data_IF_804429746316
#
_entry.id   IF_804429746316
#
_cell.length_a   1.000
_cell.length_b   1.000
_cell.length_c   1.000
_cell.angle_alpha   90.00
_cell.angle_beta   90.00
_cell.angle_gamma   90.00
#
_symmetry.space_group_name_H-M   'P 1'
#
loop_
_entity.id
_entity.type
_entity.pdbx_description
1 polymer ?
#
# COMPACT_ATOMS: atom_id res chain seq x y z
N UNK A 1 12.72 -16.96 44.88
CA UNK A 1 12.77 -15.58 44.22
C UNK A 1 12.27 -14.49 45.21
N UNK A 2 12.64 -13.64 45.69
CA UNK A 2 12.17 -12.45 46.73
C UNK A 2 11.78 -11.41 46.12
N UNK A 3 10.39 -11.46 46.46
CA UNK A 3 9.26 -10.63 46.11
C UNK A 3 10.09 -9.05 46.76
N UNK A 4 10.93 -8.27 46.49
CA UNK A 4 10.88 -7.10 47.34
C UNK A 4 10.24 -5.91 47.15
N UNK A 5 10.07 -5.65 47.99
CA UNK A 5 8.88 -4.55 48.12
C UNK A 5 9.76 -3.33 48.11
N UNK A 6 9.20 -2.83 46.84
CA UNK A 6 10.17 -1.19 47.14
C UNK A 6 9.40 0.19 47.53
N UNK A 7 9.79 0.80 48.50
CA UNK A 7 8.73 1.80 49.22
C UNK A 7 9.48 2.99 48.99
N UNK A 8 8.98 3.99 48.60
CA UNK A 8 9.47 5.73 48.26
C UNK A 8 8.39 5.98 48.64
N UNK A 9 9.55 7.02 49.31
CA UNK A 9 8.32 8.26 49.99
C UNK A 9 8.82 9.39 49.09
N UNK A 10 7.79 9.90 49.18
CA UNK A 10 7.49 11.58 48.69
C UNK A 10 6.86 12.30 48.92
N UNK A 11 7.05 13.83 50.07
CA UNK A 11 6.78 14.25 50.64
C UNK A 11 5.33 14.26 51.40
N UNK A 12 4.09 13.96 50.94
CA UNK A 12 3.02 13.15 51.52
C UNK A 12 2.48 12.63 50.50
N UNK A 13 2.41 11.35 49.92
CA UNK A 13 2.10 10.13 49.12
C UNK A 13 2.82 9.12 49.76
N UNK A 14 2.14 7.75 49.59
CA UNK A 14 3.29 6.65 49.93
C UNK A 14 2.99 5.80 48.42
N UNK A 15 4.24 5.51 47.79
CA UNK A 15 4.20 4.85 46.82
C UNK A 15 4.83 3.33 47.19
N UNK A 16 3.74 2.40 46.95
CA UNK A 16 4.72 0.87 46.95
C UNK A 16 4.21 -0.07 45.50
N UNK A 17 5.17 -0.32 44.97
CA UNK A 17 5.38 -1.29 43.58
C UNK A 17 5.75 -2.65 44.30
N UNK A 18 5.22 -3.51 43.69
CA UNK A 18 5.14 -5.19 43.63
C UNK A 18 5.34 -5.31 42.11
N UNK A 19 6.85 -5.95 41.87
CA UNK A 19 7.16 -6.62 40.92
C UNK A 19 5.57 -7.77 40.46
N UNK A 20 5.50 -7.30 39.07
CA UNK A 20 3.95 -8.57 38.86
C UNK A 20 4.48 -9.74 38.57
N UNK A 21 3.49 -10.80 38.74
CA UNK A 21 3.66 -11.88 37.90
C UNK A 21 2.55 -11.61 36.80
N UNK A 22 3.06 -11.18 35.57
CA UNK A 22 2.71 -10.83 34.90
C UNK A 22 2.53 -9.45 33.76
N UNK A 23 1.93 -8.96 32.97
CA UNK A 23 2.02 -7.37 32.41
C UNK A 23 1.64 -6.52 32.66
N UNK A 24 1.16 -6.12 34.28
CA UNK A 24 0.53 -5.49 34.34
C UNK A 24 1.58 -4.57 36.05
N UNK A 25 1.70 -3.35 35.93
CA UNK A 25 2.53 -2.72 36.99
C UNK A 25 1.30 -1.49 37.85
N UNK A 26 0.78 -1.97 38.83
CA UNK A 26 0.35 -2.12 39.90
C UNK A 26 0.79 -0.51 40.87
N UNK A 27 0.50 0.49 40.56
CA UNK A 27 0.91 1.35 41.46
C UNK A 27 -0.34 2.37 41.78
N UNK A 28 0.32 1.85 43.34
CA UNK A 28 -0.66 2.67 44.56
C UNK A 28 -0.33 3.66 44.85
N UNK A 29 -1.48 4.45 44.73
CA UNK A 29 -1.60 6.42 45.28
C UNK A 29 -2.72 5.89 46.89
N UNK A 30 -1.38 6.31 47.69
CA UNK A 30 -2.18 6.39 48.89
C UNK A 30 -2.07 8.02 49.37
N UNK A 31 -4.07 8.23 49.66
CA UNK A 31 -3.98 9.64 49.79
C UNK A 31 -4.59 10.00 51.37
N UNK A 32 -4.08 10.60 52.52
CA UNK A 32 -5.08 10.51 53.37
C UNK A 32 -5.99 11.73 53.38
N UNK A 33 -7.47 11.65 53.23
CA UNK A 33 -8.84 12.34 53.64
C UNK A 33 -9.58 11.42 54.69
N UNK A 34 -9.98 12.89 55.16
CA UNK A 34 -10.56 12.84 57.02
C UNK A 34 -10.29 11.68 57.58
N UNK A 35 -8.97 11.01 57.89
CA UNK A 35 -8.49 10.19 59.06
C UNK A 35 -8.81 8.79 58.21
N UNK A 36 -9.19 8.54 57.03
CA UNK A 36 -9.39 7.00 56.31
C UNK A 36 -8.02 7.58 55.10
N UNK A 37 -7.48 5.75 55.00
CA UNK A 37 -6.48 5.88 53.99
C UNK A 37 -7.48 5.39 53.14
N UNK A 38 -7.31 6.46 52.06
CA UNK A 38 -7.93 5.50 50.46
C UNK A 38 -6.96 5.64 49.55
N UNK A 39 -7.02 3.83 49.54
CA UNK A 39 -6.10 2.99 47.96
C UNK A 39 -6.60 3.52 46.87
N UNK A 40 -6.37 4.31 45.87
CA UNK A 40 -6.71 4.51 44.60
C UNK A 40 -5.48 3.36 44.16
N UNK A 41 -6.35 2.26 43.37
CA UNK A 41 -5.47 1.27 42.86
C UNK A 41 -5.63 1.85 41.33
N UNK A 42 -4.79 2.61 40.43
CA UNK A 42 -4.56 2.01 39.16
C UNK A 42 -3.70 1.02 38.50
N UNK A 43 -4.42 0.29 37.83
CA UNK A 43 -3.70 -0.74 36.47
C UNK A 43 -3.27 0.02 35.35
N UNK A 44 -1.66 0.44 35.31
CA UNK A 44 -1.48 1.05 34.25
C UNK A 44 -1.07 -0.36 33.12
N UNK A 45 -2.06 -0.75 32.33
CA UNK A 45 -1.72 -1.20 31.66
C UNK A 45 -0.80 -0.86 30.36
N UNK A 46 0.49 -1.33 30.13
CA UNK A 46 1.54 -1.53 29.55
C UNK A 46 0.15 -2.10 27.58
N UNK A 47 0.31 -0.94 27.24
CA UNK A 47 -0.39 -1.43 25.80
C UNK A 47 0.14 -2.08 24.74
N UNK A 48 1.97 -2.09 24.53
CA UNK A 48 2.42 -2.77 23.93
C UNK A 48 3.46 -3.22 25.10
N UNK A 49 3.71 -4.92 25.19
CA UNK A 49 3.78 -5.70 26.13
C UNK A 49 5.22 -5.71 25.24
N UNK A 50 5.50 -6.30 23.62
CA UNK A 50 6.81 -6.65 23.24
C UNK A 50 6.70 -6.34 21.75
N UNK A 51 7.66 -6.16 21.09
CA UNK A 51 7.76 -5.96 19.35
C UNK A 51 8.92 -7.35 18.89
N UNK A 52 8.70 -7.68 18.29
CA UNK A 52 9.61 -8.53 17.88
C UNK A 52 9.88 -9.10 16.14
N UNK A 53 11.04 -8.79 15.74
CA UNK A 53 10.88 -8.75 13.99
C UNK A 53 11.30 -10.54 13.70
N UNK A 54 11.47 -10.79 12.35
CA UNK A 54 12.31 -11.34 11.63
C UNK A 54 13.01 -11.33 10.26
N UNK A 55 12.95 -12.13 9.25
CA UNK A 55 13.48 -12.28 8.15
C UNK A 55 12.47 -13.29 7.63
N UNK A 56 11.59 -13.11 6.70
CA UNK A 56 10.87 -13.91 5.96
C UNK A 56 10.75 -13.84 4.00
N UNK A 57 10.36 -14.37 3.37
CA UNK A 57 10.51 -14.49 2.43
C UNK A 57 9.26 -13.72 1.45
N UNK A 58 9.54 -13.20 0.54
CA UNK A 58 8.40 -12.54 -0.34
C UNK A 58 7.99 -13.48 -1.48
N UNK A 59 6.88 -13.52 -2.16
CA UNK A 59 6.32 -14.05 -3.47
C UNK A 59 7.57 -14.22 -4.34
N UNK A 60 8.65 -13.16 -4.49
CA UNK A 60 9.85 -13.74 -5.48
C UNK A 60 11.23 -14.42 -4.95
N UNK A 61 10.88 -14.63 -3.88
CA UNK A 61 11.72 -15.76 -2.87
C UNK A 61 12.61 -14.28 -2.50
N UNK A 62 12.69 -13.27 -2.03
CA UNK A 62 13.50 -12.07 -1.25
C UNK A 62 13.10 -12.47 -0.14
N UNK A 63 14.15 -11.82 1.02
CA UNK A 63 13.79 -11.25 2.31
C UNK A 63 13.07 -10.12 2.48
N UNK A 64 12.23 -9.74 3.26
CA UNK A 64 11.47 -8.66 3.73
C UNK A 64 11.50 -8.76 5.13
N UNK A 65 10.66 -7.90 5.92
CA UNK A 65 10.70 -7.91 7.10
C UNK A 65 8.93 -8.69 7.79
N UNK A 66 9.25 -9.17 8.46
CA UNK A 66 8.00 -9.10 9.49
C UNK A 66 7.53 -9.11 11.08
N UNK A 67 7.09 -8.13 11.22
CA UNK A 67 6.74 -7.75 12.69
C UNK A 67 5.28 -8.23 13.26
N UNK A 68 5.97 -8.80 14.93
CA UNK A 68 4.98 -9.55 15.59
C UNK A 68 4.87 -8.33 16.82
N UNK A 69 4.03 -7.75 17.07
CA UNK A 69 3.40 -7.17 18.18
C UNK A 69 2.61 -7.24 19.26
N UNK A 70 3.13 -7.48 20.29
CA UNK A 70 2.31 -8.33 21.54
C UNK A 70 1.60 -7.14 22.17
N UNK A 71 0.09 -7.66 22.64
CA UNK A 71 -0.10 -6.60 23.50
C UNK A 71 -0.90 -7.64 24.50
N UNK A 72 -1.97 -7.16 25.85
CA UNK A 72 -2.61 -7.85 25.97
C UNK A 72 -4.30 -8.40 25.43
N UNK A 73 -4.26 -8.16 24.24
CA UNK A 73 -5.48 -8.64 23.12
C UNK A 73 -4.75 -9.82 22.35
N UNK A 74 -3.56 -10.06 22.53
CA UNK A 74 -2.42 -10.99 21.60
C UNK A 74 -1.70 -10.23 20.61
N UNK A 75 -1.31 -11.54 19.46
CA UNK A 75 -0.24 -11.09 18.76
C UNK A 75 -1.13 -10.34 17.62
N UNK A 76 0.00 -9.17 17.29
CA UNK A 76 -0.34 -8.69 16.21
C UNK A 76 0.58 -8.64 15.00
N UNK A 77 0.69 -9.24 13.35
CA UNK A 77 1.38 -10.00 12.63
C UNK A 77 1.51 -8.43 11.73
N UNK A 78 2.46 -8.13 10.80
CA UNK A 78 2.61 -7.34 9.40
C UNK A 78 3.73 -7.86 8.78
N UNK A 79 3.42 -7.93 8.06
CA UNK A 79 4.53 -7.66 6.70
C UNK A 79 4.92 -6.71 5.78
N UNK A 80 6.07 -6.61 5.44
CA UNK A 80 5.89 -5.25 4.63
C UNK A 80 6.47 -5.70 2.81
N UNK A 81 5.76 -5.28 2.22
CA UNK A 81 5.91 -5.77 0.52
C UNK A 81 7.35 -4.96 -0.29
N UNK A 82 7.84 -5.08 -1.17
CA UNK A 82 8.79 -4.32 -1.77
C UNK A 82 8.73 -4.51 -3.22
N UNK A 83 9.12 -3.12 -3.46
CA UNK A 83 9.51 -3.50 -5.17
C UNK A 83 10.44 -3.88 -5.42
N UNK A 84 10.45 -3.93 -6.93
CA UNK A 84 10.83 -4.31 -7.74
C UNK A 84 11.87 -3.09 -8.51
N UNK A 85 10.69 -2.05 -9.37
CA UNK A 85 10.89 -1.16 -9.54
C UNK A 85 10.51 0.07 -8.55
N UNK A 86 11.97 0.78 -8.20
CA UNK A 86 11.70 1.68 -7.38
C UNK A 86 11.75 3.04 -8.03
N UNK A 87 10.93 3.84 -7.78
CA UNK A 87 11.17 5.73 -8.16
C UNK A 87 11.98 6.11 -7.19
N UNK A 88 13.06 6.97 -7.79
CA UNK A 88 14.75 7.53 -7.03
C UNK A 88 14.04 8.37 -5.81
N UNK A 89 12.84 8.74 -5.37
CA UNK A 89 12.11 9.65 -4.16
C UNK A 89 11.74 8.95 -3.24
N UNK A 90 11.89 7.34 -3.97
CA UNK A 90 11.09 6.82 -2.44
C UNK A 90 11.92 6.45 -1.59
N UNK A 91 10.87 6.32 0.11
CA UNK A 91 11.71 6.21 1.35
C UNK A 91 12.94 4.98 1.11
N UNK A 92 13.68 4.89 2.21
CA UNK A 92 14.73 3.74 1.77
C UNK A 92 14.25 2.70 2.07
N UNK A 93 14.20 1.39 1.89
CA UNK A 93 14.24 -0.40 1.71
C UNK A 93 15.66 -0.23 1.84
N UNK A 94 15.88 -1.07 3.07
CA UNK A 94 17.37 -0.81 4.03
C UNK A 94 17.47 -2.43 3.63
N UNK A 95 18.67 -2.13 3.04
CA UNK A 95 19.10 -4.14 2.73
C UNK A 95 19.91 -4.11 2.97
N UNK A 96 21.06 -5.36 3.39
CA UNK A 96 22.16 -5.77 4.05
C UNK A 96 22.93 -5.11 3.10
N UNK A 97 23.19 -5.68 2.25
CA UNK A 97 24.10 -5.45 1.28
C UNK A 97 25.06 -6.88 1.07
N UNK A 98 25.01 -7.91 2.10
CA UNK A 98 26.12 -8.94 2.01
C UNK A 98 25.76 -9.67 0.81
N UNK A 99 26.18 -9.90 -0.30
CA UNK A 99 26.12 -10.36 -1.34
C UNK A 99 26.61 -11.94 -1.09
N UNK A 100 27.13 -12.58 0.11
CA UNK A 100 27.18 -13.87 0.25
C UNK A 100 25.86 -14.52 0.71
N UNK A 101 24.91 -13.70 1.12
CA UNK A 101 23.51 -14.09 1.70
C UNK A 101 21.91 -13.49 0.75
N UNK A 102 21.91 -13.71 -0.14
CA UNK A 102 19.97 -13.28 -0.47
C UNK A 102 21.13 -12.69 -1.93
N UNK A 103 21.98 -12.31 -2.65
CA UNK A 103 22.68 -11.48 -3.25
C UNK A 103 22.57 -10.14 -2.81
N UNK A 104 22.92 -10.11 -1.52
CA UNK A 104 23.20 -8.52 -1.22
C UNK A 104 21.75 -8.13 -0.34
N UNK A 105 20.07 -9.06 -0.73
CA UNK A 105 19.08 -8.18 -0.18
C UNK A 105 18.50 -8.76 0.79
N UNK A 106 19.08 -9.18 1.88
CA UNK A 106 18.68 -9.47 2.76
C UNK A 106 18.37 -8.13 3.93
N UNK A 107 18.03 -8.47 5.20
CA UNK A 107 16.82 -7.51 5.93
C UNK A 107 17.44 -7.90 7.20
N UNK A 108 18.34 -8.53 7.93
CA UNK A 108 18.93 -8.33 9.04
C UNK A 108 19.75 -7.35 9.91
N UNK A 109 19.55 -6.49 9.06
CA UNK A 109 20.04 -4.58 9.65
C UNK A 109 18.58 -3.96 9.78
N UNK A 110 17.82 -4.43 9.33
CA UNK A 110 15.77 -3.62 9.13
C UNK A 110 15.45 -4.52 10.67
N UNK A 111 15.51 -5.26 10.69
CA UNK A 111 15.42 -6.60 11.85
C UNK A 111 16.16 -5.92 13.23
N UNK A 112 17.09 -6.22 13.29
CA UNK A 112 18.30 -5.78 14.06
C UNK A 112 17.93 -4.15 14.81
N UNK A 113 17.21 -3.18 14.01
CA UNK A 113 17.00 -1.94 14.15
C UNK A 113 16.00 -2.32 14.50
N UNK A 114 14.36 -2.90 14.41
CA UNK A 114 13.39 -3.07 15.27
C UNK A 114 13.69 -3.20 16.85
N UNK A 115 14.36 -5.01 16.70
CA UNK A 115 14.13 -5.89 17.66
C UNK A 115 15.43 -4.73 19.00
N UNK A 116 16.30 -4.48 18.54
CA UNK A 116 17.56 -3.83 19.44
C UNK A 116 17.07 -2.05 19.47
N UNK A 117 16.41 -1.16 19.07
CA UNK A 117 16.19 0.04 19.01
C UNK A 117 14.74 0.60 19.00
N UNK A 118 14.07 0.07 18.05
CA UNK A 118 12.79 0.38 17.89
C UNK A 118 11.65 0.52 18.62
N UNK A 119 11.66 -1.15 19.06
CA UNK A 119 10.83 -1.61 19.82
C UNK A 119 11.10 -1.46 21.01
N UNK A 120 12.54 -1.25 21.64
CA UNK A 120 12.49 -1.04 23.34
C UNK A 120 12.14 0.35 23.22
N UNK A 121 12.32 1.29 22.46
CA UNK A 121 12.42 2.77 22.83
C UNK A 121 10.66 3.41 22.55
N UNK A 122 10.06 2.60 21.80
CA UNK A 122 8.41 2.36 21.81
C UNK A 122 7.64 1.63 23.10
N UNK A 123 7.89 0.78 23.43
CA UNK A 123 7.65 0.29 24.54
C UNK A 123 8.25 1.02 26.19
N UNK A 124 9.14 1.56 26.27
CA UNK A 124 9.78 2.08 27.26
C UNK A 124 9.00 3.51 27.01
N UNK A 125 8.41 4.02 25.81
CA UNK A 125 7.57 5.56 26.07
C UNK A 125 6.67 5.41 26.47
N UNK A 126 6.08 4.51 26.53
CA UNK A 126 4.48 3.87 27.56
C UNK A 126 3.25 4.50 26.79
N UNK A 127 3.51 4.82 25.20
CA UNK A 127 2.34 5.33 24.38
C UNK A 127 1.25 4.76 24.29
N UNK A 128 0.14 4.38 24.30
CA UNK A 128 -1.05 3.78 23.84
C UNK A 128 -0.78 3.64 22.70
N UNK A 129 -0.90 2.03 22.36
CA UNK A 129 -1.18 1.31 21.00
C UNK A 129 -2.35 1.97 20.16
N UNK A 130 -3.26 2.63 20.44
CA UNK A 130 -4.48 3.47 19.78
C UNK A 130 -3.66 4.88 19.50
N UNK A 131 -2.80 5.32 19.88
CA UNK A 131 -2.25 7.00 19.14
C UNK A 131 -1.12 6.68 18.31
N UNK A 132 -1.57 5.85 17.42
CA UNK A 132 -0.82 5.19 16.10
C UNK A 132 0.11 6.86 15.42
N UNK A 133 -0.14 7.85 15.23
CA UNK A 133 0.52 8.93 15.00
C UNK A 133 1.75 9.14 16.00
N UNK A 134 1.52 9.03 17.09
CA UNK A 134 2.43 9.29 18.24
C UNK A 134 3.40 8.64 17.99
N UNK A 135 3.35 7.29 17.97
CA UNK A 135 4.22 6.19 17.66
C UNK A 135 5.02 5.87 16.60
N UNK A 136 4.07 6.40 15.43
CA UNK A 136 4.66 6.76 14.27
C UNK A 136 5.64 8.10 14.09
N UNK A 137 5.36 8.76 14.69
CA UNK A 137 6.52 10.22 14.46
C UNK A 137 7.21 9.82 15.85
N UNK A 138 7.40 9.13 16.41
CA UNK A 138 8.71 8.75 17.53
C UNK A 138 9.67 7.74 16.73
N UNK A 139 9.23 7.12 15.93
CA UNK A 139 10.18 6.16 15.09
C UNK A 139 10.45 7.32 13.88
N UNK A 140 9.84 8.30 13.09
CA UNK A 140 10.39 8.87 12.43
C UNK A 140 11.36 9.89 12.78
N UNK A 141 11.31 10.46 14.28
CA UNK A 141 12.32 11.65 14.75
C UNK A 141 13.06 11.12 15.15
N UNK A 142 13.09 9.71 15.50
CA UNK A 142 14.58 8.76 16.00
C UNK A 142 15.15 8.30 15.04
N UNK A 143 14.60 7.99 14.08
CA UNK A 143 15.62 8.10 12.50
C UNK A 143 16.08 9.47 11.77
N UNK A 144 15.68 10.13 11.76
CA UNK A 144 15.59 11.85 11.82
C UNK A 144 16.40 12.07 10.21
N UNK A 145 16.15 11.64 9.35
CA UNK A 145 16.71 11.47 7.89
C UNK A 145 14.99 11.46 7.23
N UNK A 146 15.45 12.21 5.83
CA UNK A 146 14.22 12.56 5.60
C UNK A 146 13.61 11.59 4.61
N UNK A 147 14.81 10.21 3.86
CA UNK A 147 14.33 9.18 3.49
C UNK A 147 14.04 7.98 4.42
N UNK A 148 14.43 8.18 6.08
CA UNK A 148 14.23 7.04 6.73
C UNK A 148 15.89 5.86 6.25
N UNK A 149 16.86 6.85 6.34
CA UNK A 149 17.67 5.65 5.70
C UNK A 149 18.83 5.50 6.82
N UNK A 150 18.47 5.63 8.42
CA UNK A 150 18.95 5.54 9.21
C UNK A 150 18.39 3.93 9.71
N UNK A 151 17.20 3.76 9.82
CA UNK A 151 16.49 2.54 10.67
C UNK A 151 16.21 2.07 9.27
N UNK A 152 15.70 2.37 8.11
CA UNK A 152 14.93 2.06 6.97
C UNK A 152 13.49 2.09 6.65
N UNK A 153 12.74 2.51 5.75
CA UNK A 153 11.53 2.50 5.91
C UNK A 153 10.95 1.33 6.03
N UNK A 154 11.25 0.24 5.56
CA UNK A 154 11.08 -1.57 6.07
C UNK A 154 10.51 -1.82 7.48
N UNK A 155 11.61 -1.24 8.13
CA UNK A 155 11.63 -1.45 9.60
C UNK A 155 10.72 -0.64 10.39
N UNK A 156 10.61 0.76 9.52
CA UNK A 156 9.52 1.32 10.32
C UNK A 156 8.17 1.16 10.05
N UNK A 157 7.62 0.80 8.75
CA UNK A 157 6.52 0.69 8.68
C UNK A 157 6.27 -0.81 9.03
N UNK A 158 7.01 -2.04 9.09
CA UNK A 158 6.60 -3.23 9.56
C UNK A 158 5.98 -2.87 10.91
N UNK A 159 6.94 -1.89 12.07
CA UNK A 159 5.92 -1.91 13.23
C UNK A 159 4.96 -0.95 13.31
N UNK A 160 4.61 0.23 12.42
CA UNK A 160 3.86 0.70 12.01
C UNK A 160 2.37 0.12 11.40
N UNK A 161 2.67 -0.51 10.69
CA UNK A 161 1.37 -1.99 9.96
C UNK A 161 0.92 -2.24 11.36
N UNK A 162 1.75 -3.34 12.00
CA UNK A 162 1.42 -4.42 13.30
C UNK A 162 0.85 -2.87 14.47
N UNK A 163 0.79 -1.97 15.20
CA UNK A 163 0.75 -0.72 15.68
C UNK A 163 -0.97 -0.87 15.41
N UNK A 164 -1.11 -0.62 13.85
CA UNK A 164 -2.75 -0.72 13.29
C UNK A 164 -3.41 -1.63 13.73
N UNK A 165 -2.72 -2.82 13.72
CA UNK A 165 -3.80 -3.56 13.84
C UNK A 165 -3.98 -4.07 15.00
N UNK A 166 -3.04 -3.88 15.85
CA UNK A 166 -3.18 -4.14 17.60
C UNK A 166 -3.85 -2.73 18.16
N UNK A 167 -4.08 -1.61 17.16
CA UNK A 167 -4.57 -0.65 17.98
C UNK A 167 -6.52 -0.77 17.50
N UNK A 168 -6.41 -1.45 16.16
CA UNK A 168 -7.98 -1.85 16.00
C UNK A 168 -8.28 -2.90 16.86
N UNK A 169 -7.62 -3.97 17.86
CA UNK A 169 -7.84 -5.03 18.57
C UNK A 169 -8.34 -4.44 20.06
N UNK A 170 -7.44 -3.33 20.28
CA UNK A 170 -7.88 -2.96 21.47
C UNK A 170 -9.06 -2.00 21.23
N UNK A 171 -8.76 -1.36 20.44
CA UNK A 171 -10.55 -0.43 20.36
C UNK A 171 -11.62 -2.13 20.45
N UNK A 172 -11.91 -2.89 19.48
CA UNK A 172 -12.78 -3.61 19.37
C UNK A 172 -13.50 -3.65 18.41
N UNK A 173 -12.47 -3.30 17.22
CA UNK A 173 -13.05 -2.75 15.63
C UNK A 173 -12.83 -3.29 14.55
N UNK A 174 -12.73 -3.77 14.05
CA UNK A 174 -12.06 -4.56 12.49
C UNK A 174 -11.50 -3.42 11.88
N UNK A 175 -10.17 -3.67 11.35
CA UNK A 175 -8.96 -2.90 11.16
C UNK A 175 -9.73 -1.93 10.03
N UNK A 176 -10.30 -1.83 8.84
CA UNK A 176 -10.55 -1.44 8.14
C UNK A 176 -11.44 -0.45 8.79
N UNK A 177 -12.76 -0.13 10.43
CA UNK A 177 -13.30 1.05 10.66
C UNK A 177 -11.89 1.79 11.33
N UNK A 178 -11.09 1.21 11.95
CA UNK A 178 -9.94 1.31 13.02
C UNK A 178 -9.27 2.57 11.55
N UNK A 179 -8.61 1.97 10.80
CA UNK A 179 -8.42 3.06 9.96
C UNK A 179 -8.97 4.23 9.09
N UNK A 180 -10.40 4.02 9.02
CA UNK A 180 -11.57 5.16 8.68
C UNK A 180 -11.59 6.53 9.47
N UNK A 181 -11.59 5.80 10.87
CA UNK A 181 -11.49 6.28 11.90
C UNK A 181 -9.75 7.32 12.39
N UNK A 182 -9.37 6.73 11.99
CA UNK A 182 -7.74 7.36 12.26
C UNK A 182 -7.65 8.57 10.99
N UNK A 183 -8.12 8.14 10.23
CA UNK A 183 -8.77 9.13 8.58
C UNK A 183 -9.62 10.12 8.96
N UNK A 184 -10.89 9.95 9.96
CA UNK A 184 -11.71 10.99 9.99
C UNK A 184 -12.78 10.72 8.93
N UNK A 185 -12.56 9.40 8.51
CA UNK A 185 -13.92 9.16 7.55
C UNK A 185 -15.18 7.87 8.61
N UNK A 186 -16.46 9.28 7.69
CA UNK A 186 -17.52 8.31 8.39
C UNK A 186 -18.34 6.96 7.39
N UNK A 187 -17.88 7.23 6.38
CA UNK A 187 -18.33 6.02 5.15
C UNK A 187 -16.91 5.21 5.11
N UNK A 188 -17.74 3.92 4.29
CA UNK A 188 -16.99 3.07 3.91
C UNK A 188 -17.14 2.45 2.52
N UNK A 189 -16.33 2.64 1.48
CA UNK A 189 -16.63 2.08 0.62
C UNK A 189 -15.78 0.94 -0.27
N UNK A 190 -16.23 -0.37 -0.41
CA UNK A 190 -15.38 -1.43 -1.42
C UNK A 190 -14.74 -0.94 -3.04
N UNK A 191 -13.40 -0.88 -3.06
CA UNK A 191 -13.36 -0.54 -4.22
C UNK A 191 -13.24 -1.51 -5.47
N UNK A 192 -13.52 -0.69 -6.65
CA UNK A 192 -13.32 -1.48 -7.94
C UNK A 192 -11.69 -2.00 -7.99
N UNK A 193 -11.72 -3.15 -8.02
CA UNK A 193 -10.22 -3.77 -8.55
C UNK A 193 -9.75 -3.45 -10.14
N UNK A 194 -8.69 -3.19 -10.15
CA UNK A 194 -7.85 -3.04 -10.91
C UNK A 194 -7.14 -4.31 -11.20
N UNK A 195 -7.59 -5.61 -12.09
CA UNK A 195 -6.82 -6.46 -11.81
C UNK A 195 -5.63 -6.44 -13.07
N UNK A 196 -4.56 -6.43 -12.82
CA UNK A 196 -3.38 -6.68 -13.77
C UNK A 196 -3.13 -7.96 -14.99
N UNK A 197 -3.35 -8.13 -15.88
CA UNK A 197 -3.82 -9.25 -16.58
C UNK A 197 -2.73 -9.44 -17.62
N UNK A 198 -2.01 -8.91 -18.15
CA UNK A 198 -0.71 -8.58 -19.24
C UNK A 198 0.18 -7.90 -18.71
N UNK A 199 1.20 -8.41 -18.47
CA UNK A 199 2.59 -8.05 -18.21
C UNK A 199 3.55 -7.83 -19.40
N UNK A 200 4.13 -6.53 -19.26
CA UNK A 200 5.26 -5.99 -20.15
C UNK A 200 6.07 -5.52 -19.89
N UNK A 201 7.20 -4.55 -20.04
CA UNK A 201 8.04 -3.29 -19.55
C UNK A 201 9.31 -4.15 -19.39
N UNK A 202 10.24 -4.24 -18.27
CA UNK A 202 10.90 -4.76 -17.54
C UNK A 202 10.91 -6.10 -16.74
N UNK A 203 8.94 -5.71 -16.58
CA UNK A 203 8.48 -7.36 -15.40
C UNK A 203 8.30 -8.78 -16.41
N UNK A 204 8.79 -8.38 -17.94
CA UNK A 204 8.05 -9.64 -18.82
C UNK A 204 9.28 -9.47 -19.78
N UNK A 205 9.32 -11.13 -20.26
CA UNK A 205 9.86 -11.50 -21.17
C UNK A 205 9.95 -11.04 -23.03
N UNK A 206 8.91 -10.56 -23.16
CA UNK A 206 8.10 -9.83 -24.65
C UNK A 206 8.97 -8.70 -24.69
N UNK A 207 8.16 -8.40 -25.82
CA UNK A 207 8.84 -6.91 -26.11
C UNK A 207 7.99 -5.61 -25.94
N UNK A 208 6.80 -5.93 -25.16
CA UNK A 208 5.66 -4.59 -24.67
C UNK A 208 6.12 -3.95 -24.03
N UNK A 209 6.27 -2.59 -24.19
CA UNK A 209 7.30 -1.70 -24.01
C UNK A 209 6.68 -1.36 -22.57
N UNK A 210 5.38 -1.38 -22.23
CA UNK A 210 4.18 -0.85 -21.03
C UNK A 210 4.53 -2.23 -20.41
N UNK A 211 4.48 -1.35 -18.60
CA UNK A 211 4.70 -2.54 -18.16
C UNK A 211 3.38 -3.30 -17.73
N UNK A 212 2.38 -2.59 -17.35
CA UNK A 212 1.08 -3.55 -17.16
C UNK A 212 -0.36 -3.00 -17.85
N UNK A 213 -1.27 -4.30 -17.90
CA UNK A 213 -2.70 -4.39 -18.37
C UNK A 213 -3.59 -4.44 -17.68
N UNK A 214 -4.41 -3.79 -17.09
CA UNK A 214 -5.47 -3.74 -16.08
C UNK A 214 -7.14 -3.93 -16.79
N UNK A 215 -7.92 -5.02 -15.91
CA UNK A 215 -9.34 -4.46 -16.43
C UNK A 215 -10.10 -3.72 -14.95
N UNK A 216 -10.87 -3.48 -15.19
CA UNK A 216 -11.93 -2.90 -14.65
C UNK A 216 -13.18 -3.35 -14.37
N UNK A 217 -13.72 -4.02 -13.55
CA UNK A 217 -15.14 -4.21 -13.54
C UNK A 217 -15.94 -3.28 -12.85
N UNK A 218 -15.92 -2.23 -13.52
CA UNK A 218 -16.80 -0.95 -13.07
C UNK A 218 -18.57 -0.73 -13.08
N UNK A 219 -18.76 -1.78 -13.51
CA UNK A 219 -20.72 -2.31 -14.50
C UNK A 219 -20.96 -3.51 -13.13
N UNK A 220 -19.93 -4.10 -12.28
CA UNK A 220 -20.15 -4.82 -11.46
C UNK A 220 -21.42 -4.40 -10.15
N UNK A 221 -22.32 -5.15 -9.86
CA UNK A 221 -22.93 -4.66 -8.54
C UNK A 221 -22.70 -4.79 -7.16
N UNK A 222 -21.37 -5.46 -6.97
CA UNK A 222 -20.84 -5.85 -5.75
C UNK A 222 -19.24 -6.00 -5.90
N UNK A 223 -18.54 -5.94 -5.05
CA UNK A 223 -17.12 -6.21 -4.84
C UNK A 223 -17.06 -7.86 -5.43
N UNK A 224 -17.59 -8.85 -4.71
CA UNK A 224 -18.15 -10.33 -5.14
C UNK A 224 -18.37 -10.23 -6.39
N UNK A 225 -18.75 -9.13 -6.91
CA UNK A 225 -19.11 -9.74 -8.48
C UNK A 225 -18.46 -9.59 -9.71
N UNK A 226 -17.66 -7.86 -9.05
CA UNK A 226 -16.72 -7.31 -9.58
C UNK A 226 -15.39 -8.55 -9.62
N UNK A 227 -14.97 -9.41 -8.70
CA UNK A 227 -13.90 -10.07 -7.98
C UNK A 227 -14.12 -11.49 -9.21
N UNK A 228 -15.77 -11.88 -9.31
CA UNK A 228 -16.46 -13.29 -10.22
C UNK A 228 -16.21 -12.96 -12.00
N UNK A 229 -16.34 -11.60 -12.34
CA UNK A 229 -16.08 -11.09 -13.35
C UNK A 229 -14.85 -11.00 -13.94
N UNK A 230 -13.85 -10.70 -13.06
CA UNK A 230 -12.63 -10.78 -13.34
C UNK A 230 -11.79 -12.01 -13.34
N UNK A 231 -12.31 -12.91 -12.40
CA UNK A 231 -12.01 -14.21 -12.65
C UNK A 231 -12.22 -14.65 -13.94
N UNK A 232 -13.66 -14.32 -14.33
CA UNK A 232 -14.22 -15.37 -15.48
C UNK A 232 -13.37 -14.57 -16.95
N UNK A 233 -13.15 -13.32 -16.89
CA UNK A 233 -12.53 -12.40 -17.85
C UNK A 233 -11.55 -13.09 -18.04
N UNK A 234 -10.30 -13.13 -17.07
CA UNK A 234 -8.99 -13.97 -16.96
C UNK A 234 -8.88 -14.70 -17.54
N UNK A 235 -10.00 -16.10 -17.25
CA UNK A 235 -9.80 -17.46 -18.09
C UNK A 235 -10.08 -17.66 -19.56
N UNK A 236 -10.86 -16.39 -19.84
CA UNK A 236 -11.45 -15.98 -21.33
C UNK A 236 -10.35 -15.15 -22.12
N UNK A 237 -9.18 -14.64 -21.19
CA UNK A 237 -8.52 -14.04 -22.06
C UNK A 237 -7.27 -15.37 -22.37
N UNK A 238 -6.92 -15.81 -21.30
CA UNK A 238 -5.75 -17.16 -21.68
C UNK A 238 -6.35 -17.86 -23.06
N UNK A 239 -8.01 -18.16 -22.61
CA UNK A 239 -8.25 -19.20 -24.07
C UNK A 239 -8.35 -17.72 -25.65
N UNK A 240 -8.29 -16.91 -25.16
CA UNK A 240 -8.08 -15.49 -26.47
C UNK A 240 -6.65 -16.15 -26.80
N UNK A 241 -5.40 -15.99 -26.09
CA UNK A 241 -3.94 -15.90 -26.15
C UNK A 241 -4.02 -17.01 -27.10
N UNK A 242 -4.17 -18.41 -26.45
CA UNK A 242 -3.99 -19.73 -26.62
C UNK A 242 -4.97 -20.19 -28.39
N UNK A 243 -5.98 -20.01 -28.46
CA UNK A 243 -6.10 -19.38 -29.73
C UNK A 243 -5.33 -18.91 -31.01
N UNK A 244 -4.70 -17.60 -30.66
CA UNK A 244 -3.77 -17.02 -31.33
C UNK A 244 -2.50 -17.39 -31.32
N UNK A 245 -1.68 -17.89 -30.98
CA UNK A 245 -0.70 -18.04 -30.20
C UNK A 245 -0.27 -19.54 -29.36
N UNK A 246 -0.97 -20.12 -29.86
CA UNK A 246 -1.08 -21.58 -29.23
C UNK A 246 -0.72 -21.85 -27.81
N UNK A 247 -0.63 -23.15 -27.52
CA UNK A 247 -0.63 -23.31 -25.75
C UNK A 247 0.34 -23.13 -24.84
N UNK A 248 1.70 -22.99 -25.29
CA UNK A 248 2.47 -22.28 -24.68
C UNK A 248 2.77 -20.86 -24.72
N UNK A 249 2.01 -20.15 -25.42
CA UNK A 249 1.98 -18.18 -25.57
C UNK A 249 1.93 -17.53 -24.34
N UNK A 250 2.88 -17.41 -23.47
CA UNK A 250 2.66 -16.17 -21.98
C UNK A 250 2.72 -14.82 -22.67
N UNK A 251 3.73 -14.34 -23.91
CA UNK A 251 4.30 -13.41 -24.21
C UNK A 251 2.88 -12.74 -25.15
N UNK A 252 2.18 -12.00 -24.63
CA UNK A 252 0.98 -10.89 -25.88
C UNK A 252 2.33 -9.97 -26.51
N UNK A 253 2.39 -9.77 -27.30
CA UNK A 253 3.08 -8.36 -28.22
C UNK A 253 2.04 -7.28 -27.99
N UNK A 254 2.50 -6.05 -29.21
CA UNK A 254 1.67 -4.80 -29.45
C UNK A 254 0.98 -5.06 -29.05
N UNK A 255 -0.60 -5.91 -29.32
CA UNK A 255 -1.80 -6.03 -29.72
C UNK A 255 -2.51 -6.49 -28.29
N UNK A 256 -1.72 -6.71 -27.03
CA UNK A 256 -2.53 -6.42 -25.85
C UNK A 256 -3.70 -5.82 -25.97
N UNK A 257 -3.91 -4.49 -25.51
CA UNK A 257 -5.48 -3.84 -26.24
C UNK A 257 -6.02 -4.57 -26.76
N UNK A 258 -5.86 -4.95 -27.92
CA UNK A 258 -7.12 -5.48 -28.78
C UNK A 258 -7.75 -7.13 -28.46
N UNK A 259 -6.81 -7.73 -27.66
CA UNK A 259 -6.79 -9.22 -27.00
C UNK A 259 -8.13 -9.35 -25.74
N UNK A 260 -7.61 -7.74 -24.68
CA UNK A 260 -8.35 -7.86 -23.75
C UNK A 260 -9.66 -6.66 -24.18
N UNK A 261 -9.86 -6.29 -25.17
CA UNK A 261 -11.03 -5.57 -25.74
C UNK A 261 -12.06 -6.91 -26.29
N UNK A 262 -11.44 -8.09 -26.99
CA UNK A 262 -11.94 -9.40 -27.38
C UNK A 262 -12.33 -10.50 -26.23
N UNK A 263 -11.42 -10.58 -25.71
CA UNK A 263 -11.74 -11.70 -24.14
C UNK A 263 -12.91 -10.26 -23.59
N UNK A 264 -13.03 -9.43 -23.07
CA UNK A 264 -14.26 -8.47 -22.86
C UNK A 264 -15.41 -8.90 -23.09
N UNK A 265 -15.46 -8.57 -24.19
CA UNK A 265 -16.60 -8.85 -25.67
C UNK A 265 -16.65 -10.35 -25.58
N UNK A 266 -16.01 -11.61 -25.54
CA UNK A 266 -16.52 -12.73 -25.16
C UNK A 266 -16.67 -13.28 -23.83
N UNK A 267 -16.72 -12.90 -23.31
CA UNK A 267 -17.10 -12.85 -22.21
C UNK A 267 -18.36 -12.26 -21.47
N UNK A 268 -18.63 -11.48 -22.34
CA UNK A 268 -19.96 -10.64 -22.40
C UNK A 268 -19.70 -9.66 -21.48
N UNK A 269 -18.94 -9.24 -21.06
CA UNK A 269 -18.91 -8.07 -20.28
C UNK A 269 -18.63 -6.45 -21.19
N UNK A 270 -19.26 -6.65 -22.09
CA UNK A 270 -18.86 -5.24 -22.81
C UNK A 270 -20.08 -3.77 -22.13
N UNK A 271 -19.36 -3.13 -22.15
CA UNK A 271 -19.71 -1.87 -21.27
C UNK A 271 -19.91 -2.03 -20.09
N UNK A 272 -19.19 -3.21 -18.96
CA UNK A 272 -18.98 -3.56 -17.61
C UNK A 272 -17.59 -3.58 -17.35
N UNK A 273 -16.30 -3.67 -18.10
CA UNK A 273 -15.64 -3.73 -17.94
C UNK A 273 -14.62 -2.93 -18.83
N UNK A 274 -13.96 -2.19 -18.08
CA UNK A 274 -13.21 -0.88 -18.89
C UNK A 274 -11.54 -1.50 -19.00
N UNK A 275 -10.65 -0.62 -19.14
CA UNK A 275 -9.45 -0.95 -19.19
C UNK A 275 -7.96 0.00 -18.54
N UNK A 276 -7.56 -0.29 -17.97
CA UNK A 276 -6.31 0.73 -16.80
C UNK A 276 -4.79 -0.28 -17.81
N UNK A 277 -3.95 0.67 -17.67
CA UNK A 277 -2.50 0.60 -18.08
C UNK A 277 -1.21 1.14 -17.05
N UNK A 278 -0.63 0.72 -16.66
CA UNK A 278 0.47 1.28 -16.31
C UNK A 278 1.61 0.99 -17.20
N UNK A 279 2.39 2.11 -17.56
CA UNK A 279 3.34 2.52 -18.95
C UNK A 279 4.93 2.38 -17.99
N UNK A 280 4.62 2.97 -16.88
CA UNK A 280 6.39 2.98 -16.19
C UNK A 280 7.26 3.62 -16.76
N UNK A 281 7.18 4.55 -17.76
CA UNK A 281 7.66 4.94 -18.75
C UNK A 281 8.80 5.58 -18.34
N UNK A 282 9.38 5.86 -17.38
CA UNK A 282 10.98 5.98 -16.53
C UNK A 282 11.76 5.28 -17.15
N UNK A 283 11.38 3.80 -17.34
CA UNK A 283 12.26 2.68 -17.51
C UNK A 283 12.91 2.56 -18.81
N UNK A 284 11.90 3.42 -19.88
CA UNK A 284 12.37 2.97 -21.26
C UNK A 284 12.35 5.07 -21.62
N UNK A 285 12.83 5.77 -21.09
CA UNK A 285 13.10 7.06 -21.20
C UNK A 285 14.76 7.29 -21.03
N UNK A 286 15.23 8.07 -22.30
CA UNK A 286 16.74 8.49 -22.17
C UNK A 286 16.96 10.05 -22.60
N UNK A 287 17.72 10.61 -22.12
CA UNK A 287 18.09 11.82 -22.77
C UNK A 287 17.07 12.34 -23.25
N UNK A 288 16.13 13.10 -22.28
CA UNK A 288 14.37 13.63 -22.96
C UNK A 288 14.01 13.13 -23.85
N UNK A 289 13.68 11.93 -24.31
CA UNK A 289 13.07 10.86 -24.86
C UNK A 289 12.54 9.43 -24.71
N UNK A 290 11.69 8.77 -25.12
CA UNK A 290 11.03 7.65 -25.29
C UNK A 290 11.31 6.64 -25.89
N UNK A 291 12.22 5.42 -25.74
CA UNK A 291 12.24 4.43 -26.83
C UNK A 291 11.40 3.30 -26.38
N UNK A 292 10.54 2.79 -27.07
CA UNK A 292 9.15 1.72 -27.26
C UNK A 292 9.88 0.62 -27.40
N UNK A 293 11.39 0.68 -28.24
CA UNK A 293 11.62 -0.95 -28.40
C UNK A 293 13.05 -0.67 -27.31
N UNK A 294 13.39 -0.34 -25.92
CA UNK A 294 14.36 0.04 -24.93
C UNK A 294 14.76 -1.41 -25.12
N UNK A 295 14.27 -2.68 -25.15
CA UNK A 295 14.66 -4.49 -25.11
C UNK A 295 15.75 -4.15 -25.85
N UNK A 296 15.57 -4.16 -27.25
CA UNK A 296 16.56 -3.89 -28.27
C UNK A 296 17.74 -3.18 -28.19
N UNK A 297 18.92 -3.64 -29.26
CA UNK A 297 19.89 -2.98 -28.85
C UNK A 297 19.97 -0.93 -28.63
N UNK A 298 19.87 -0.32 -28.41
CA UNK A 298 19.93 1.36 -28.54
C UNK A 298 19.99 1.67 -30.03
N UNK A 299 18.85 2.78 -30.18
CA UNK A 299 18.77 2.89 -31.39
C UNK A 299 17.86 4.49 -31.73
N UNK A 300 18.70 5.73 -31.64
CA UNK A 300 18.45 6.99 -31.57
C UNK A 300 17.70 7.53 -32.00
N UNK A 301 17.51 6.62 -33.43
CA UNK A 301 16.25 7.55 -34.32
C UNK A 301 15.12 6.73 -34.45
N UNK A 302 14.89 5.72 -33.00
CA UNK A 302 13.51 5.38 -33.00
C UNK A 302 13.09 6.02 -31.58
N UNK A 303 13.56 6.95 -31.04
CA UNK A 303 13.58 7.58 -29.98
C UNK A 303 12.27 8.99 -30.02
N UNK A 304 11.08 8.63 -29.58
CA UNK A 304 9.83 9.60 -29.68
C UNK A 304 9.86 10.64 -28.45
N UNK A 305 9.64 11.40 -29.06
CA UNK A 305 9.45 12.95 -28.00
C UNK A 305 8.03 12.27 -27.11
N UNK A 306 7.76 13.03 -25.92
CA UNK A 306 6.64 13.49 -24.83
C UNK A 306 5.13 13.65 -25.53
N UNK A 307 5.41 14.13 -26.84
CA UNK A 307 4.04 14.61 -27.31
C UNK A 307 3.82 13.60 -28.21
N UNK A 308 4.84 13.07 -29.14
CA UNK A 308 4.43 11.64 -30.08
C UNK A 308 4.18 10.23 -29.04
N UNK A 309 4.67 10.63 -27.87
CA UNK A 309 3.86 9.43 -26.44
C UNK A 309 2.80 9.57 -26.59
N UNK A 310 2.48 10.60 -26.01
CA UNK A 310 0.84 11.31 -26.01
C UNK A 310 -0.30 11.35 -26.69
N UNK A 311 0.50 11.20 -28.17
CA UNK A 311 -0.40 11.40 -29.12
C UNK A 311 -0.67 9.41 -29.15
N UNK A 312 0.15 8.71 -28.58
CA UNK A 312 -0.09 7.49 -28.89
C UNK A 312 -1.13 6.53 -27.86
N UNK A 313 -1.10 7.55 -26.76
CA UNK A 313 -2.08 7.29 -25.56
C UNK A 313 -3.26 7.70 -25.93
N UNK A 314 -3.42 8.93 -26.92
CA UNK A 314 -4.51 9.68 -27.36
C UNK A 314 -5.66 8.65 -28.26
N UNK A 315 -4.59 7.45 -29.33
CA UNK A 315 -4.92 6.27 -30.04
C UNK A 315 -5.52 5.58 -29.07
N UNK A 316 -5.44 4.94 -28.17
CA UNK A 316 -5.43 3.66 -27.04
C UNK A 316 -6.80 4.23 -26.48
N UNK A 317 -6.65 5.71 -26.01
CA UNK A 317 -8.44 6.18 -25.03
C UNK A 317 -9.09 6.23 -26.27
N UNK A 318 -9.20 6.62 -27.83
CA UNK A 318 -10.00 6.41 -28.95
C UNK A 318 -10.56 5.24 -29.03
N UNK A 319 -9.55 4.12 -29.36
CA UNK A 319 -10.03 2.79 -29.81
C UNK A 319 -10.43 1.85 -28.77
N UNK A 320 -10.00 2.32 -27.32
CA UNK A 320 -10.29 1.04 -26.68
C UNK A 320 -10.76 1.73 -25.11
N UNK A 321 -12.31 1.07 -24.38
CA UNK A 321 -12.05 1.76 -23.12
C UNK A 321 -11.31 1.56 -21.91
N UNK A 322 -9.92 3.12 -22.70
CA UNK A 322 -9.16 3.15 -21.26
C UNK A 322 -9.64 4.58 -20.52
N UNK A 323 -10.23 3.81 -19.28
CA UNK A 323 -10.23 5.12 -18.87
C UNK A 323 -9.26 5.57 -17.81
N UNK A 324 -8.21 4.77 -17.57
CA UNK A 324 -7.04 4.97 -16.64
C UNK A 324 -5.43 4.52 -17.18
N UNK A 325 -4.29 5.83 -16.77
CA UNK A 325 -3.20 5.62 -17.23
C UNK A 325 -2.25 5.77 -16.42
N UNK A 326 -1.44 4.97 -15.60
CA UNK A 326 -0.18 5.14 -14.92
C UNK A 326 1.07 5.54 -15.55
N UNK A 327 1.52 6.25 -14.63
CA UNK A 327 3.10 6.91 -15.12
C UNK A 327 3.17 7.24 -16.82
N UNK A 328 2.67 7.63 -17.58
CA UNK A 328 2.46 7.94 -18.59
C UNK A 328 4.01 8.75 -19.79
N UNK A 329 4.71 8.96 -18.42
CA UNK A 329 6.33 10.05 -18.67
C UNK A 329 6.94 9.69 -17.86
N UNK A 330 8.33 10.08 -17.81
CA UNK A 330 9.11 10.02 -16.57
C UNK A 330 9.01 10.90 -15.30
N UNK A 331 9.61 10.54 -14.08
CA UNK A 331 9.00 11.06 -12.89
C UNK A 331 9.47 12.41 -12.81
N UNK A 332 10.30 12.57 -14.00
CA UNK A 332 10.67 14.19 -13.83
C UNK A 332 10.20 15.14 -14.96
N UNK A 333 9.64 14.63 -16.20
CA UNK A 333 9.04 15.31 -17.19
C UNK A 333 7.93 15.92 -16.96
N UNK A 334 7.68 16.92 -16.07
CA UNK A 334 6.24 17.38 -15.17
C UNK A 334 5.78 18.19 -16.34
N UNK A 335 6.43 19.13 -17.47
CA UNK A 335 5.82 19.52 -18.50
C UNK A 335 4.63 18.89 -19.48
N UNK A 336 5.32 17.04 -19.79
CA UNK A 336 4.35 16.48 -20.74
C UNK A 336 3.26 15.82 -19.94
N UNK A 337 3.73 15.67 -18.53
CA UNK A 337 2.28 15.20 -17.47
C UNK A 337 1.52 16.04 -17.98
N UNK A 338 1.27 17.35 -17.80
CA UNK A 338 0.19 18.65 -17.58
C UNK A 338 0.23 19.17 -18.83
N UNK A 339 0.89 18.93 -19.30
CA UNK A 339 0.16 19.00 -21.11
C UNK A 339 -0.65 17.74 -20.66
N UNK A 340 -0.52 16.41 -21.00
CA UNK A 340 -1.37 15.26 -21.32
C UNK A 340 -2.75 15.07 -20.34
N UNK A 341 -2.45 15.57 -19.05
CA UNK A 341 -3.04 15.52 -18.34
C UNK A 341 -4.93 16.52 -18.35
N UNK A 342 -4.13 18.27 -19.15
CA UNK A 342 -5.10 18.25 -19.40
C UNK A 342 -5.79 18.14 -20.90
N UNK A 343 -5.30 17.58 -21.58
CA UNK A 343 -5.97 17.37 -22.58
C UNK A 343 -6.98 15.72 -23.06
N UNK A 344 -6.81 15.27 -21.59
CA UNK A 344 -7.85 14.23 -21.62
C UNK A 344 -8.80 13.93 -20.49
N UNK A 345 -9.34 13.41 -20.71
CA UNK A 345 -10.98 13.23 -19.71
C UNK A 345 -10.91 11.51 -18.63
N UNK A 346 -9.95 10.98 -19.02
CA UNK A 346 -9.28 9.82 -17.98
C UNK A 346 -8.25 9.89 -17.07
N UNK A 347 -8.49 9.06 -16.10
CA UNK A 347 -7.70 8.97 -15.12
C UNK A 347 -6.39 8.65 -15.25
N UNK A 348 -5.29 9.92 -14.76
CA UNK A 348 -3.72 10.15 -15.10
C UNK A 348 -3.47 10.02 -13.69
N UNK A 349 -2.58 8.44 -13.24
CA UNK A 349 -1.93 8.01 -11.85
C UNK A 349 -0.86 8.29 -11.76
N UNK A 350 -0.57 8.91 -11.12
CA UNK A 350 1.32 9.58 -10.40
C UNK A 350 1.37 7.99 -9.40
N UNK A 351 2.59 7.09 -9.88
CA UNK A 351 3.32 6.51 -9.01
C UNK A 351 4.40 7.14 -9.04
N UNK A 352 5.62 6.46 -9.42
CA UNK A 352 7.37 7.16 -9.41
C UNK A 352 7.04 9.04 -9.20
N UNK A 353 5.96 9.58 -9.92
CA UNK A 353 6.14 10.59 -10.45
C UNK A 353 5.73 11.56 -8.45
N UNK A 354 4.74 10.49 -7.67
CA UNK A 354 4.62 10.99 -6.64
C UNK A 354 4.99 10.57 -5.40
N UNK A 355 5.34 9.43 -5.57
CA UNK A 355 6.20 8.21 -5.10
C UNK A 355 5.54 8.41 -3.16
N UNK A 356 4.18 8.19 -3.22
CA UNK A 356 3.38 8.69 -2.09
C UNK A 356 4.04 9.52 -1.05
N UNK A 357 4.56 10.41 -1.22
CA UNK A 357 5.14 12.06 -1.20
C UNK A 357 4.51 12.97 -1.29
N UNK A 358 4.26 13.55 0.32
CA UNK A 358 3.43 14.98 0.29
C UNK A 358 4.07 16.24 -0.39
N UNK A 359 5.15 15.96 -0.41
CA UNK A 359 6.06 17.03 -1.14
C UNK A 359 5.52 17.23 -2.80
N UNK A 360 5.70 16.01 -3.07
CA UNK A 360 5.84 15.24 -4.37
C UNK A 360 4.42 15.51 -5.11
N UNK A 361 3.50 15.10 -3.90
CA UNK A 361 1.88 15.33 -4.81
C UNK A 361 1.70 16.66 -4.48
N UNK A 362 1.86 17.16 -3.45
CA UNK A 362 1.87 18.88 -3.71
C UNK A 362 2.03 19.85 -4.67
N UNK A 363 3.75 19.62 -5.21
CA UNK A 363 3.78 19.76 -7.05
C UNK A 363 2.58 19.80 -7.64
N UNK A 364 2.70 18.40 -7.49
CA UNK A 364 1.92 17.47 -9.01
C UNK A 364 0.38 18.15 -8.98
N UNK A 365 0.24 18.56 -7.49
CA UNK A 365 -1.00 19.38 -8.22
C UNK A 365 -1.27 20.84 -8.27
N UNK A 366 -0.30 21.60 -7.52
CA UNK A 366 -0.03 22.92 -7.97
C UNK A 366 0.41 22.89 -10.28
N UNK A 367 1.13 21.99 -10.46
CA UNK A 367 1.45 21.87 -11.65
C UNK A 367 0.61 20.91 -12.51
N UNK A 368 -0.52 20.75 -12.07
CA UNK A 368 -1.75 19.72 -12.14
C UNK A 368 -0.98 18.52 -12.89
N UNK A 369 -0.21 18.39 -13.00
CA UNK A 369 0.52 17.30 -13.35
C UNK A 369 -0.67 15.87 -13.69
N UNK A 370 -1.13 15.70 -12.81
CA UNK A 370 -2.19 14.32 -12.60
C UNK A 370 -3.34 14.48 -11.84
N UNK A 371 -4.56 13.67 -11.94
CA UNK A 371 -5.43 13.61 -11.26
C UNK A 371 -5.85 12.27 -10.15
N UNK A 372 -4.70 11.33 -10.23
CA UNK A 372 -4.80 10.41 -9.26
C UNK A 372 -3.46 10.08 -8.23
N UNK A 373 -3.46 9.60 -7.30
CA UNK A 373 -2.45 9.26 -6.02
C UNK A 373 -2.67 7.92 -6.43
N UNK A 374 -1.64 7.38 -6.98
CA UNK A 374 -1.35 5.83 -6.70
C UNK A 374 -0.49 5.48 -5.36
N UNK A 375 -1.50 4.72 -4.38
CA UNK A 375 -1.06 4.97 -2.96
C UNK A 375 0.02 3.53 -2.61
N UNK A 376 1.42 4.08 -2.12
CA UNK A 376 2.28 2.09 -1.66
C UNK A 376 2.33 2.41 -0.52
N UNK A 377 1.92 2.05 0.52
CA UNK A 377 2.36 2.68 1.64
C UNK A 377 4.17 1.89 2.66
N UNK A 378 4.62 1.77 2.00
CA UNK A 378 6.45 1.15 1.78
C UNK A 378 6.88 2.71 0.90
N UNK A 379 6.58 3.14 -0.05
CA UNK A 379 6.95 4.66 -0.49
C UNK A 379 7.64 5.36 0.42
N UNK A 380 6.23 5.49 1.49
CA UNK A 380 6.97 6.54 2.49
C UNK A 380 6.99 6.00 3.93
N UNK A 381 6.42 4.66 4.28
CA UNK A 381 7.19 4.00 5.04
C UNK A 381 6.32 4.00 6.55
N UNK A 382 5.62 4.76 6.64
CA UNK A 382 4.30 4.59 7.90
C UNK A 382 2.85 4.64 7.69
N UNK A 383 1.67 4.49 8.40
CA UNK A 383 0.16 4.36 8.19
C UNK A 383 -0.10 5.98 8.37
N UNK A 384 0.35 6.46 9.33
CA UNK A 384 0.68 8.39 9.42
C UNK A 384 0.55 8.58 8.29
N UNK A 385 1.67 8.54 7.98
CA UNK A 385 2.47 9.55 6.56
C UNK A 385 1.34 8.94 5.07
N UNK A 386 1.26 7.79 4.69
CA UNK A 386 0.08 6.86 4.09
C UNK A 386 -1.17 7.92 3.80
N UNK A 387 -2.05 7.81 5.30
CA UNK A 387 -3.29 8.50 5.64
C UNK A 387 -3.38 9.79 4.95
N UNK A 388 -2.26 10.80 5.62
CA UNK A 388 -1.30 12.38 5.28
C UNK A 388 -1.57 12.58 3.61
N UNK A 389 -0.48 11.59 3.11
CA UNK A 389 -0.73 11.35 1.88
C UNK A 389 -2.08 10.97 0.56
N UNK A 390 -3.13 10.56 1.40
CA UNK A 390 -4.19 10.20 0.98
C UNK A 390 -5.11 11.29 0.90
N UNK A 391 -5.32 11.82 2.15
CA UNK A 391 -6.13 12.76 2.54
C UNK A 391 -5.51 14.07 1.72
N UNK A 392 -4.29 13.92 1.64
CA UNK A 392 -3.48 15.54 0.76
C UNK A 392 -4.40 15.56 -0.85
N UNK A 393 -4.44 13.96 -1.54
CA UNK A 393 -4.81 13.68 -2.85
C UNK A 393 -5.91 14.38 -2.61
N UNK A 394 -7.00 13.63 -1.63
CA UNK A 394 -8.49 13.47 -1.69
C UNK A 394 -9.38 15.10 -1.67
N UNK A 395 -8.24 16.00 -1.15
CA UNK A 395 -8.92 17.10 -0.83
C UNK A 395 -8.74 18.04 -1.77
N UNK A 396 -8.19 17.98 -2.40
CA UNK A 396 -7.83 18.07 -4.07
C UNK A 396 -8.39 17.78 -5.13
N UNK A 397 -9.60 17.04 -4.57
CA UNK A 397 -10.11 16.34 -5.82
C UNK A 397 -9.38 15.12 -6.66
N UNK A 398 -8.50 14.89 -6.45
CA UNK A 398 -7.76 13.64 -6.78
C UNK A 398 -8.65 12.39 -6.26
N UNK A 399 -8.55 11.15 -7.58
CA UNK A 399 -8.91 10.13 -7.17
C UNK A 399 -7.21 9.42 -6.19
N UNK A 400 -7.74 8.55 -5.38
CA UNK A 400 -6.30 7.20 -4.79
C UNK A 400 -6.62 5.98 -5.06
N UNK A 401 -5.49 5.45 -6.05
CA UNK A 401 -5.91 4.17 -6.10
C UNK A 401 -4.87 3.60 -5.08
N UNK A 402 -4.91 2.42 -3.95
CA UNK A 402 -4.54 2.10 -3.11
C UNK A 402 -3.64 0.77 -4.05
N UNK A 403 -2.13 0.27 -4.25
CA UNK A 403 -1.63 -0.36 -5.01
C UNK A 403 -0.66 -1.75 -4.05
N UNK A 404 -0.49 -2.80 -4.14
CA UNK A 404 0.44 -3.76 -4.11
C UNK A 404 1.92 -3.27 -4.34
N UNK A 405 2.80 -4.12 -4.25
CA UNK A 405 4.01 -4.55 -4.61
C UNK A 405 4.65 -5.74 -5.53
N UNK A 406 5.54 -5.76 -6.68
CA UNK A 406 6.06 -6.66 -7.19
C UNK A 406 6.41 -8.08 -5.88
N UNK A 407 7.07 -7.99 -4.71
CA UNK A 407 6.95 -8.37 -3.69
C UNK A 407 6.19 -8.48 -2.62
N UNK A 408 5.41 -9.40 -2.61
CA UNK A 408 4.33 -9.23 -1.83
C UNK A 408 4.42 -10.41 -1.07
N UNK A 409 3.67 -10.68 0.65
CA UNK A 409 3.23 -11.72 1.12
C UNK A 409 1.86 -11.54 1.53
N UNK A 410 1.46 -12.93 1.85
CA UNK A 410 0.17 -13.28 2.22
C UNK A 410 -0.48 -12.04 3.42
N UNK A 411 0.05 -10.86 3.52
CA UNK A 411 -0.38 -9.46 4.83
C UNK A 411 -1.52 -8.64 4.11
N UNK A 412 -2.62 -8.70 4.49
CA UNK A 412 -3.87 -8.38 4.24
C UNK A 412 -4.31 -6.39 4.32
N UNK A 413 -3.56 -5.96 4.63
CA UNK A 413 -3.21 -4.50 5.25
C UNK A 413 -4.08 -3.84 4.29
N UNK A 414 -3.50 -3.91 2.97
CA UNK A 414 -4.08 -2.82 2.40
C UNK A 414 -5.89 -2.79 1.44
N UNK A 415 -6.02 -4.49 1.75
CA UNK A 415 -7.79 -4.42 1.78
C UNK A 415 -8.06 -3.73 2.94
N UNK A 416 -7.77 -4.01 4.04
CA UNK A 416 -8.62 -3.54 4.60
C UNK A 416 -8.16 -1.61 5.03
N UNK A 417 -6.88 -1.16 4.29
CA UNK A 417 -6.67 -0.15 3.71
C UNK A 417 -7.34 1.09 3.12
N UNK A 418 -7.59 0.28 1.66
CA UNK A 418 -8.34 0.90 0.76
C UNK A 418 -9.81 0.95 1.28
N UNK A 419 -10.59 0.47 1.67
CA UNK A 419 -12.00 0.28 2.32
C UNK A 419 -12.07 1.53 3.68
N UNK A 420 -11.19 1.30 4.75
CA UNK A 420 -11.10 2.28 5.71
C UNK A 420 -10.68 3.85 5.02
N UNK A 421 -10.34 4.20 3.93
CA UNK A 421 -9.35 5.53 3.31
C UNK A 421 -10.58 5.87 2.55
N UNK A 422 -11.31 5.29 1.83
CA UNK A 422 -12.69 5.42 1.02
C UNK A 422 -11.98 5.61 -0.50
N UNK A 423 -11.33 4.67 -0.82
CA UNK A 423 -10.03 5.52 -2.16
C UNK A 423 -11.17 4.64 -3.35
N UNK A 424 -11.52 3.66 -3.14
CA UNK A 424 -12.85 3.55 -4.43
C UNK A 424 -11.79 2.83 -5.55
N UNK A 425 -10.92 2.63 -5.20
CA UNK A 425 -10.38 1.19 -6.34
C UNK A 425 -8.45 0.65 -5.92
N UNK A 426 -8.42 -0.56 -6.23
CA UNK A 426 -7.39 -1.20 -5.76
C UNK A 426 -6.38 -1.76 -6.55
N UNK A 427 -5.58 -1.88 -6.85
CA UNK A 427 -4.32 -2.28 -7.70
C UNK A 427 -3.63 -3.30 -6.96
N UNK A 428 -4.08 -4.77 -7.48
CA UNK A 428 -3.09 -5.66 -6.13
C UNK A 428 -3.40 -7.11 -7.52
N UNK A 429 -3.08 -7.11 -8.60
CA UNK A 429 -2.08 -8.01 -9.39
C UNK A 429 -3.59 -8.62 -10.07
N UNK A 430 -3.44 -9.71 -10.89
CA UNK A 430 -4.28 -10.66 -11.15
C UNK A 430 -5.11 -11.35 -10.62
N UNK A 431 -6.56 -12.03 -11.13
CA UNK A 431 -7.17 -12.77 -10.01
C UNK A 431 -6.73 -14.40 -10.17
N UNK A 432 -5.45 -14.22 -9.39
CA UNK A 432 -4.43 -15.36 -9.46
C UNK A 432 -3.81 -14.86 -8.21
N UNK A 433 -2.58 -16.42 -7.73
CA UNK A 433 -1.65 -16.34 -7.01
C UNK A 433 -1.95 -15.89 -5.75
N UNK A 434 -1.50 -16.76 -4.59
CA UNK A 434 -2.15 -16.54 -2.81
C UNK A 434 -2.05 -15.18 -2.27
N UNK A 435 -0.91 -14.55 -2.74
CA UNK A 435 -0.66 -13.54 -2.13
C UNK A 435 -1.10 -11.94 -2.58
N UNK A 436 -1.69 -12.66 -3.86
CA UNK A 436 -2.64 -11.47 -4.48
C UNK A 436 -4.43 -11.73 -4.29
N UNK A 437 -4.34 -13.19 -4.28
CA UNK A 437 -6.06 -13.73 -3.33
C UNK A 437 -6.02 -13.61 -2.29
N UNK A 438 -5.06 -13.20 -1.38
CA UNK A 438 -5.11 -12.76 0.01
C UNK A 438 -6.02 -11.33 0.86
N UNK A 439 -5.34 -10.53 -0.41
CA UNK A 439 -6.01 -9.28 -0.71
C UNK A 439 -7.83 -9.33 -0.76
N UNK A 440 -7.87 -9.71 -2.08
CA UNK A 440 -8.84 -9.82 -2.80
C UNK A 440 -9.86 -10.42 -2.00
N UNK A 441 -9.78 -11.74 -1.28
CA UNK A 441 -10.72 -12.54 -0.09
C UNK A 441 -10.81 -12.12 0.99
N UNK A 442 -9.94 -10.89 1.55
CA UNK A 442 -9.71 -10.00 2.55
C UNK A 442 -11.50 -9.19 2.03
N UNK A 443 -11.21 -8.68 1.18
CA UNK A 443 -12.26 -8.09 0.63
C UNK A 443 -13.81 -8.11 0.63
N UNK A 444 -13.97 -9.45 0.22
CA UNK A 444 -14.87 -10.35 -0.04
C UNK A 444 -15.78 -10.67 1.44
N UNK A 445 -14.84 -10.69 2.62
CA UNK A 445 -15.00 -11.03 3.50
C UNK A 445 -15.33 -9.63 4.73
N UNK A 446 -14.98 -8.51 4.15
CA UNK A 446 -15.29 -7.18 4.77
C UNK A 446 -16.59 -7.08 4.39
N UNK A 447 -16.47 -6.95 2.53
CA UNK A 447 -18.04 -7.33 2.05
C UNK A 447 -19.33 -7.61 2.99
N UNK A 448 -19.11 -9.23 3.31
CA UNK A 448 -19.72 -9.88 3.85
C UNK A 448 -20.31 -8.93 5.30
N UNK A 449 -19.44 -8.88 6.02
CA UNK A 449 -19.19 -8.66 7.28
C UNK A 449 -20.20 -6.99 7.37
N UNK A 450 -19.73 -5.84 6.26
CA UNK A 450 -20.73 -5.03 5.56
C UNK A 450 -22.33 -5.27 5.91
N UNK A 451 -22.26 -6.34 5.27
CA UNK A 451 -23.89 -7.06 4.35
C UNK A 451 -24.31 -5.78 3.88
N UNK A 452 -25.80 -5.39 4.28
CA UNK A 452 -26.97 -4.05 3.77
C UNK A 452 -26.07 -2.85 3.93
N UNK A 453 -24.75 -2.69 4.25
CA UNK A 453 -24.23 -1.55 4.64
C UNK A 453 -23.01 -1.01 3.18
N UNK A 454 -22.63 -2.59 2.86
CA UNK A 454 -21.67 -2.72 2.35
C UNK A 454 -22.16 -1.28 0.76
N UNK A 455 -20.77 -0.39 0.13
CA UNK A 455 -21.38 0.37 -0.96
C UNK A 455 -19.97 0.05 -1.69
N UNK A 456 -20.33 -0.54 -2.89
CA UNK A 456 -19.75 -0.88 -4.11
C UNK A 456 -19.01 0.31 -5.17
N UNK A 457 -17.72 0.97 -5.17
CA UNK A 457 -17.58 1.85 -5.76
C UNK A 457 -18.23 1.96 -7.29
N UNK A 458 -17.67 1.03 -8.06
CA UNK A 458 -18.45 0.72 -9.46
C UNK A 458 -17.82 1.73 -10.05
N UNK A 459 -19.01 2.99 -11.40
CA UNK A 459 -18.78 3.52 -12.21
C UNK A 459 -17.90 4.63 -11.12
N UNK A 460 -18.31 5.33 -9.69
CA UNK A 460 -17.64 6.17 -8.95
C UNK A 460 -16.36 5.63 -8.58
N UNK A 461 -15.38 5.02 -9.08
CA UNK A 461 -14.27 4.47 -8.42
C UNK A 461 -13.15 5.71 -8.37
N UNK A 462 -13.41 6.71 -8.66
CA UNK A 462 -12.24 7.77 -9.22
C UNK A 462 -12.76 8.66 -8.09
N UNK A 463 -14.16 8.63 -7.75
CA UNK A 463 -14.35 9.82 -6.83
C UNK A 463 -15.64 9.39 -5.86
N UNK A 464 -15.48 7.90 -5.06
CA UNK A 464 -16.31 7.61 -4.40
C UNK A 464 -17.41 8.17 -3.13
N UNK A 465 -17.08 9.34 -2.89
CA UNK A 465 -17.67 9.98 -1.86
C UNK A 465 -18.77 11.16 -2.40
N UNK A 466 -19.02 10.49 -3.95
CA UNK A 466 -19.93 11.06 -5.05
C UNK A 466 -21.36 9.94 -5.07
N UNK A 467 -20.67 8.88 -4.08
CA UNK A 467 -22.10 7.81 -3.79
C UNK A 467 -23.28 7.97 -3.03
#
# INVERSE_FOLDING_TARGET
PSNTLQVMFLKSDLFCSFPPSGNDRMIFFFHEHQNELVALFFFYRMSIVSIVAREILDSRGNPTVEVDLHTGKGVFRAAVPSGASTGIYEALELRDGDKTRYKGKGVTKAVSHINDTLGPALIQSGINVLEQEKLDNTMIEMDGTENKSKFGANAILGVSLAICKAGAAEKGVPLYRHIADLAGNGELVLPVPAFNVINGGSHAGNRLAMQEFMVLPVGAESFRDALRMGAELYQTLRDVIKEKYGQDATNVGDEGGFLIKTAIEKAGFTDKVVIGMDVAASEFFNEGKYDLDFKSPPNAARNISGEELASIYQGFINNYPVVSIEDPFDQDDWPAWSQFTASVGIQVVGDDLTVTNPRRIQRAVEDKACNCLLLKVNQIGSVTEAIKACKLAQENGWGVMVSHRSGETEDTFIADLVVGLCTGQIKTGAPCRSERLAKYNQLMRIEEELGDQARFAGHNFRNPSAL
#
